data_IF_153162292885
#
_entry.id   IF_153162292885
#
_cell.length_a   1.000
_cell.length_b   1.000
_cell.length_c   1.000
_cell.angle_alpha   90.00
_cell.angle_beta   90.00
_cell.angle_gamma   90.00
#
_symmetry.space_group_name_H-M   'P 1'
#
loop_
_entity.id
_entity.type
_entity.pdbx_description
1 polymer ?
#
# COMPACT_ATOMS: atom_id res chain seq x y z
N UNK A 1 19.21 67.98 -38.19
CA UNK A 1 19.57 67.70 -39.42
C UNK A 1 19.41 68.85 -40.38
N UNK A 2 18.50 70.00 -40.10
CA UNK A 2 18.72 70.89 -41.21
C UNK A 2 19.51 71.81 -40.18
N UNK A 3 19.53 72.25 -39.31
CA UNK A 3 20.52 73.40 -38.67
C UNK A 3 22.08 73.22 -38.73
N UNK A 4 22.51 71.51 -39.01
CA UNK A 4 23.49 71.26 -38.99
C UNK A 4 24.57 70.73 -40.93
N UNK A 5 23.43 71.05 -41.68
CA UNK A 5 23.20 70.46 -42.72
C UNK A 5 23.96 68.89 -43.18
N UNK A 6 23.68 67.79 -41.47
CA UNK A 6 24.48 66.74 -41.55
C UNK A 6 23.26 65.68 -41.44
N UNK A 7 23.10 65.14 -42.83
CA UNK A 7 21.87 64.55 -43.06
C UNK A 7 21.79 62.68 -42.60
N UNK A 8 23.50 62.54 -42.00
CA UNK A 8 23.86 61.22 -41.08
C UNK A 8 23.54 61.60 -40.06
N UNK A 9 23.32 62.47 -39.52
CA UNK A 9 22.57 62.42 -37.72
C UNK A 9 21.48 62.13 -37.13
N UNK A 10 22.19 61.35 -36.21
CA UNK A 10 20.43 60.67 -35.74
C UNK A 10 20.72 60.66 -33.63
N UNK A 11 20.01 60.74 -33.52
CA UNK A 11 19.75 61.01 -32.15
C UNK A 11 19.56 59.21 -31.30
N UNK A 12 20.13 59.05 -29.92
CA UNK A 12 20.05 57.64 -30.13
C UNK A 12 20.01 57.63 -28.25
N UNK A 13 19.65 56.69 -27.45
CA UNK A 13 19.83 56.39 -26.64
C UNK A 13 20.47 55.53 -25.58
N UNK A 14 20.98 55.45 -25.06
CA UNK A 14 21.87 54.49 -24.47
C UNK A 14 21.61 54.62 -22.57
N UNK A 15 21.78 53.06 -21.86
CA UNK A 15 21.78 53.13 -20.85
C UNK A 15 22.79 53.89 -19.80
N UNK A 16 23.74 54.12 -20.20
CA UNK A 16 24.80 54.52 -19.68
C UNK A 16 25.18 56.11 -19.76
N UNK A 17 24.83 56.60 -21.09
CA UNK A 17 24.99 58.04 -21.29
C UNK A 17 23.85 58.84 -22.30
N UNK A 18 22.74 57.87 -21.67
CA UNK A 18 21.49 58.86 -22.05
C UNK A 18 21.42 59.16 -23.50
N UNK A 19 20.32 59.56 -23.72
CA UNK A 19 20.45 60.52 -24.66
C UNK A 19 21.62 61.38 -25.45
N UNK A 20 21.60 60.95 -26.57
CA UNK A 20 23.09 61.68 -27.10
C UNK A 20 22.75 61.74 -29.12
N UNK A 21 23.80 62.59 -29.36
CA UNK A 21 23.41 62.70 -30.72
C UNK A 21 24.44 62.19 -31.19
N UNK A 22 24.57 61.41 -32.49
CA UNK A 22 25.56 60.59 -32.97
C UNK A 22 26.20 61.55 -34.65
N UNK A 23 27.06 61.55 -34.85
CA UNK A 23 27.54 62.29 -36.08
C UNK A 23 28.76 61.30 -36.52
N UNK A 24 28.97 60.80 -38.02
CA UNK A 24 29.99 59.94 -38.78
C UNK A 24 31.13 61.01 -38.85
N UNK A 25 32.31 60.63 -38.77
CA UNK A 25 33.66 60.67 -38.69
C UNK A 25 33.67 61.84 -40.20
N UNK A 26 33.31 61.31 -40.94
CA UNK A 26 33.78 62.43 -42.08
C UNK A 26 32.36 63.64 -42.05
N UNK A 27 31.85 64.02 -40.97
CA UNK A 27 30.67 65.42 -40.43
C UNK A 27 31.13 65.70 -39.33
N UNK A 28 31.86 65.26 -38.63
CA UNK A 28 32.64 65.75 -37.36
C UNK A 28 32.95 67.58 -37.39
N UNK A 29 33.45 68.05 -38.54
CA UNK A 29 33.77 69.24 -39.04
C UNK A 29 32.73 70.16 -38.93
N UNK A 30 31.79 69.71 -39.10
CA UNK A 30 30.14 70.45 -39.43
C UNK A 30 29.51 70.49 -38.25
N UNK A 31 30.07 69.72 -36.91
CA UNK A 31 29.52 69.79 -35.41
C UNK A 31 29.39 71.29 -35.09
N UNK A 32 28.56 72.16 -34.47
CA UNK A 32 28.48 73.07 -34.17
C UNK A 32 28.78 73.43 -32.84
N UNK A 33 29.39 74.55 -32.12
CA UNK A 33 30.18 74.66 -31.16
C UNK A 33 29.44 74.82 -29.39
N UNK A 34 28.15 74.48 -29.75
CA UNK A 34 27.03 73.93 -29.16
C UNK A 34 27.00 72.39 -28.74
N UNK A 35 27.45 72.21 -29.15
CA UNK A 35 27.39 70.17 -28.80
C UNK A 35 28.69 69.92 -28.05
N UNK A 36 28.53 69.52 -26.63
CA UNK A 36 29.39 69.16 -25.71
C UNK A 36 29.71 67.64 -25.94
N UNK A 37 30.88 67.28 -27.02
CA UNK A 37 31.67 65.87 -27.14
C UNK A 37 31.50 64.91 -25.87
N UNK A 38 30.64 63.93 -25.77
CA UNK A 38 30.48 62.88 -24.62
C UNK A 38 31.52 61.56 -24.70
N UNK A 39 32.05 61.33 -26.03
CA UNK A 39 32.79 59.62 -26.43
C UNK A 39 32.67 59.63 -27.74
N UNK A 40 33.78 59.43 -28.42
CA UNK A 40 34.61 58.59 -29.70
C UNK A 40 34.10 57.62 -29.89
N UNK A 41 33.90 56.99 -31.00
CA UNK A 41 34.00 55.70 -31.64
C UNK A 41 34.40 55.63 -32.78
N UNK A 42 34.30 53.74 -32.76
CA UNK A 42 35.12 53.80 -33.92
C UNK A 42 34.75 54.68 -35.27
N UNK A 43 33.56 54.89 -35.89
CA UNK A 43 32.78 55.46 -36.50
C UNK A 43 32.14 56.78 -36.79
N UNK A 44 32.56 57.08 -35.27
CA UNK A 44 31.95 58.58 -35.38
C UNK A 44 32.05 59.53 -33.79
N UNK A 45 31.95 60.37 -33.85
CA UNK A 45 31.50 61.28 -32.91
C UNK A 45 30.39 61.08 -31.79
N UNK A 46 29.66 61.22 -30.67
CA UNK A 46 28.98 61.19 -30.17
C UNK A 46 28.51 62.74 -28.53
N UNK A 47 27.46 63.44 -28.80
CA UNK A 47 27.83 64.73 -28.28
C UNK A 47 26.30 64.76 -27.79
N UNK A 48 25.84 65.68 -26.96
CA UNK A 48 24.89 66.51 -26.06
C UNK A 48 24.81 67.83 -26.29
N UNK A 49 23.73 68.52 -26.30
CA UNK A 49 23.04 69.89 -26.34
C UNK A 49 22.50 70.04 -24.72
N UNK A 50 22.73 71.29 -24.00
CA UNK A 50 22.33 71.95 -23.19
C UNK A 50 20.57 71.40 -23.13
N UNK A 51 19.84 71.81 -24.52
CA UNK A 51 18.53 71.29 -24.66
C UNK A 51 17.96 69.97 -24.58
N UNK A 52 18.60 69.15 -25.11
CA UNK A 52 18.76 67.97 -25.00
C UNK A 52 18.82 66.85 -23.85
N UNK A 53 19.57 67.68 -22.87
CA UNK A 53 19.77 67.05 -21.47
C UNK A 53 18.29 67.84 -20.11
N UNK A 54 18.11 68.85 -20.96
CA UNK A 54 16.74 69.54 -20.23
C UNK A 54 16.04 67.97 -20.60
N UNK A 55 15.58 68.14 -22.29
CA UNK A 55 14.35 66.76 -22.25
C UNK A 55 14.74 65.71 -21.46
N UNK A 56 16.12 64.86 -21.65
CA UNK A 56 15.95 63.74 -20.87
C UNK A 56 16.48 63.99 -19.31
N UNK A 57 16.17 65.51 -18.70
CA UNK A 57 15.63 65.44 -17.32
C UNK A 57 13.93 65.28 -17.03
N UNK A 58 12.98 65.59 -18.01
CA UNK A 58 11.94 65.89 -18.46
C UNK A 58 11.39 64.62 -18.63
N UNK A 59 12.29 64.03 -19.44
CA UNK A 59 11.64 62.44 -19.75
C UNK A 59 12.13 61.61 -18.14
N UNK A 60 13.16 61.72 -17.63
CA UNK A 60 13.21 60.61 -16.41
C UNK A 60 12.33 61.36 -15.51
N UNK A 61 12.12 62.39 -15.10
CA UNK A 61 10.99 62.81 -14.26
C UNK A 61 9.37 62.18 -14.46
N UNK A 62 9.05 62.32 -15.77
CA UNK A 62 7.78 61.74 -16.28
C UNK A 62 8.07 60.36 -16.14
N UNK A 63 8.82 59.69 -16.40
CA UNK A 63 9.13 57.87 -16.07
C UNK A 63 9.08 57.71 -14.80
N UNK A 64 9.86 58.41 -13.96
CA UNK A 64 9.80 58.30 -12.20
C UNK A 64 8.35 58.29 -12.09
N UNK A 65 7.36 59.68 -12.46
CA UNK A 65 6.52 59.85 -11.91
C UNK A 65 5.26 58.73 -12.16
N UNK A 66 5.10 58.23 -13.43
CA UNK A 66 4.43 57.31 -14.50
C UNK A 66 4.27 56.00 -13.72
N UNK A 67 5.90 55.96 -13.06
CA UNK A 67 6.05 54.16 -12.76
C UNK A 67 5.49 54.59 -11.20
N UNK A 68 5.78 55.71 -9.99
CA UNK A 68 4.77 55.79 -8.79
C UNK A 68 3.68 55.78 -9.26
N UNK A 69 2.91 56.72 -9.99
CA UNK A 69 1.28 56.75 -10.01
C UNK A 69 0.91 55.22 -10.55
N UNK A 70 1.27 54.39 -11.72
CA UNK A 70 1.08 52.98 -11.45
C UNK A 70 1.54 52.17 -10.43
N UNK A 71 2.31 52.16 -9.21
CA UNK A 71 2.72 51.74 -7.78
C UNK A 71 0.88 52.24 -6.87
N UNK A 72 0.94 53.08 -6.85
CA UNK A 72 0.02 53.85 -6.48
C UNK A 72 -1.53 53.35 -6.78
N UNK A 73 -2.01 53.42 -8.36
CA UNK A 73 -2.63 52.97 -8.92
C UNK A 73 -2.77 51.05 -8.55
N UNK A 74 -1.71 50.27 -8.22
CA UNK A 74 -1.79 49.22 -8.24
C UNK A 74 -2.22 48.75 -6.65
N UNK A 75 -1.31 49.15 -6.01
CA UNK A 75 -1.91 49.36 -4.37
C UNK A 75 -3.62 49.94 -3.80
N UNK A 76 -3.76 50.49 -4.71
CA UNK A 76 -5.36 50.69 -4.81
C UNK A 76 -6.34 50.15 -5.64
N UNK A 77 -6.09 49.35 -6.19
CA UNK A 77 -6.31 47.88 -6.91
C UNK A 77 -6.60 46.91 -5.90
N UNK A 78 -5.10 46.19 -5.08
CA UNK A 78 -4.56 45.96 -4.02
C UNK A 78 -5.71 46.00 -2.86
N UNK A 79 -6.02 46.44 -2.65
CA UNK A 79 -6.67 47.24 -1.47
C UNK A 79 -8.23 47.21 -1.37
N UNK A 80 -8.49 47.39 -2.88
CA UNK A 80 -10.46 47.16 -3.64
C UNK A 80 -10.28 45.58 -3.41
N UNK A 81 -9.57 44.73 -3.85
CA UNK A 81 -9.98 43.63 -4.07
C UNK A 81 -9.48 42.78 -2.35
N UNK A 82 -8.90 43.28 -1.53
CA UNK A 82 -8.56 42.78 -0.15
C UNK A 82 -10.12 43.03 0.60
N UNK A 83 -10.54 44.08 0.14
CA UNK A 83 -11.88 44.80 0.97
C UNK A 83 -13.08 43.62 0.62
N UNK A 84 -12.84 42.87 -1.06
CA UNK A 84 -14.15 41.59 -0.90
C UNK A 84 -13.36 40.29 -1.15
N UNK A 85 -12.23 40.19 0.15
CA UNK A 85 -11.56 38.75 -0.49
C UNK A 85 -12.69 37.72 0.40
N UNK A 86 -13.57 38.29 1.67
CA UNK A 86 -14.09 37.25 1.90
C UNK A 86 -15.84 36.39 0.93
N UNK A 87 -16.39 37.99 0.10
CA UNK A 87 -16.99 37.34 -1.00
C UNK A 87 -16.22 36.71 -2.18
N UNK A 88 -14.78 36.77 -2.49
CA UNK A 88 -14.03 35.87 -3.52
C UNK A 88 -13.57 34.83 -2.90
N UNK A 89 -13.31 34.84 -1.79
CA UNK A 89 -13.25 33.11 -0.82
C UNK A 89 -14.51 32.36 -0.89
N UNK A 90 -15.58 32.85 -0.53
CA UNK A 90 -16.79 32.01 -1.06
C UNK A 90 -17.19 31.61 -2.33
N UNK A 91 -17.09 32.58 -3.25
CA UNK A 91 -17.10 31.99 -4.65
C UNK A 91 -15.91 30.99 -5.14
N UNK A 92 -15.03 31.28 -4.58
CA UNK A 92 -13.84 30.13 -4.98
C UNK A 92 -14.26 28.97 -4.30
N UNK A 93 -14.38 28.73 -3.09
CA UNK A 93 -15.27 27.23 -2.64
C UNK A 93 -16.73 26.98 -2.82
N UNK A 94 -17.39 28.21 -3.32
CA UNK A 94 -18.74 27.16 -4.26
C UNK A 94 -18.11 26.39 -5.45
N UNK A 95 -17.05 27.05 -6.14
CA UNK A 95 -16.90 26.97 -7.68
C UNK A 95 -15.84 25.55 -7.40
N UNK A 96 -14.58 25.62 -6.07
CA UNK A 96 -14.20 23.78 -5.98
C UNK A 96 -15.90 23.28 -5.51
N UNK A 97 -16.86 23.04 -4.96
CA UNK A 97 -17.36 22.00 -4.65
C UNK A 97 -18.60 21.93 -6.38
N UNK A 98 -18.46 23.12 -6.60
CA UNK A 98 -19.34 22.45 -8.30
C UNK A 98 -18.43 21.74 -9.23
N UNK A 99 -16.91 22.14 -9.26
CA UNK A 99 -16.00 21.40 -9.47
C UNK A 99 -15.51 19.71 -9.17
N UNK A 100 -15.80 19.32 -8.14
CA UNK A 100 -15.86 18.01 -7.60
C UNK A 100 -17.19 16.97 -7.97
N UNK A 101 -18.51 17.92 -7.59
CA UNK A 101 -19.68 17.62 -8.22
C UNK A 101 -20.20 17.33 -9.20
N UNK A 102 -19.76 18.38 -10.11
CA UNK A 102 -19.29 17.67 -11.40
C UNK A 102 -18.74 16.58 -11.90
N UNK A 103 -17.49 16.50 -11.55
CA UNK A 103 -16.66 15.80 -11.92
C UNK A 103 -17.12 14.16 -11.25
N UNK A 104 -17.36 14.13 -10.23
CA UNK A 104 -18.28 13.13 -9.79
C UNK A 104 -19.44 12.44 -10.74
N UNK A 105 -20.53 13.38 -11.00
CA UNK A 105 -21.30 13.20 -12.55
C UNK A 105 -20.57 12.73 -13.45
N UNK A 106 -19.68 13.09 -14.22
CA UNK A 106 -19.03 12.88 -15.19
C UNK A 106 -18.70 11.40 -14.78
N UNK A 107 -18.08 11.13 -13.76
CA UNK A 107 -17.58 9.96 -13.81
C UNK A 107 -18.10 8.79 -13.50
N UNK A 108 -19.65 9.39 -12.89
CA UNK A 108 -20.77 8.16 -12.71
C UNK A 108 -21.33 7.64 -13.77
N UNK A 109 -21.76 8.61 -14.89
CA UNK A 109 -22.01 8.32 -16.17
C UNK A 109 -20.78 7.57 -16.85
N UNK A 110 -19.57 7.76 -17.19
CA UNK A 110 -19.05 7.30 -18.00
C UNK A 110 -18.33 5.96 -17.52
N UNK A 111 -18.44 5.15 -16.19
CA UNK A 111 -18.43 3.88 -15.69
C UNK A 111 -19.22 3.04 -14.70
N UNK A 112 -20.77 3.92 -15.32
CA UNK A 112 -22.03 3.35 -14.95
C UNK A 112 -22.05 2.86 -13.25
N UNK A 113 -21.88 3.82 -12.73
CA UNK A 113 -21.52 4.04 -10.88
C UNK A 113 -23.31 4.22 -10.92
N UNK A 114 -23.83 3.07 -9.76
CA UNK A 114 -25.20 3.85 -9.45
C UNK A 114 -24.87 4.57 -7.95
N UNK A 115 -26.02 5.49 -7.98
CA UNK A 115 -26.23 6.23 -6.43
C UNK A 115 -26.60 4.69 -5.62
N UNK A 116 -25.81 5.20 -4.42
CA UNK A 116 -25.61 4.11 -3.18
C UNK A 116 -27.19 4.67 -2.27
N UNK A 117 -27.87 3.69 -1.81
CA UNK A 117 -29.05 4.23 -0.12
C UNK A 117 -27.95 3.86 0.46
N UNK A 118 -27.81 4.73 1.28
CA UNK A 118 -27.43 5.36 2.91
C UNK A 118 -28.37 5.38 4.04
N UNK A 119 -28.34 4.12 4.71
CA UNK A 119 -29.73 3.87 5.76
C UNK A 119 -28.84 4.32 7.35
N UNK A 120 -29.75 4.59 8.17
CA UNK A 120 -28.84 4.10 9.67
C UNK A 120 -28.81 2.84 10.26
N UNK A 121 -28.90 1.64 9.44
CA UNK A 121 -28.46 0.48 10.09
C UNK A 121 -27.23 -0.20 10.02
N UNK A 122 -27.34 -0.88 9.95
CA UNK A 122 -25.63 -1.67 9.83
C UNK A 122 -25.71 -2.77 8.75
N UNK A 123 -26.91 -3.26 7.66
CA UNK A 123 -26.88 -3.74 6.68
C UNK A 123 -25.63 -2.90 5.32
N UNK A 124 -24.98 -4.04 5.01
CA UNK A 124 -24.16 -3.72 3.66
C UNK A 124 -24.41 -5.00 2.39
N UNK A 125 -25.14 -4.38 1.70
CA UNK A 125 -25.24 -4.83 0.23
C UNK A 125 -24.92 -4.22 -0.68
N UNK A 126 -24.26 -5.26 -1.82
CA UNK A 126 -23.89 -4.94 -3.04
C UNK A 126 -24.35 -5.58 -3.65
N UNK A 127 -24.37 -5.25 -5.11
CA UNK A 127 -25.25 -5.76 -6.10
C UNK A 127 -23.60 -5.78 -7.46
N UNK A 128 -23.42 -6.63 -8.15
CA UNK A 128 -22.75 -6.39 -9.02
C UNK A 128 -21.37 -5.22 -8.52
N UNK A 129 -20.41 -5.36 -7.62
CA UNK A 129 -19.55 -4.19 -7.25
C UNK A 129 -18.29 -4.74 -7.91
N UNK A 130 -17.85 -3.80 -8.04
CA UNK A 130 -16.46 -3.50 -9.05
C UNK A 130 -15.44 -2.86 -8.69
N UNK A 131 -14.12 -3.14 -8.48
CA UNK A 131 -13.01 -2.25 -7.86
C UNK A 131 -12.87 -1.10 -8.35
N UNK A 132 -12.98 -0.19 -8.22
CA UNK A 132 -12.84 1.11 -9.14
C UNK A 132 -11.51 1.40 -9.55
N UNK A 133 -10.93 1.07 -8.76
CA UNK A 133 -9.27 1.05 -9.90
C UNK A 133 -8.75 0.50 -10.75
N UNK A 134 -9.08 -1.49 -10.16
CA UNK A 134 -8.39 -2.28 -10.84
C UNK A 134 -9.70 -2.41 -12.64
N UNK A 135 -10.62 -2.17 -12.75
CA UNK A 135 -11.93 -1.92 -13.57
C UNK A 135 -11.02 -0.59 -14.27
N UNK A 136 -10.37 0.46 -14.11
CA UNK A 136 -9.86 1.59 -14.88
C UNK A 136 -8.57 1.06 -15.24
N UNK A 137 -8.24 0.54 -14.98
CA UNK A 137 -6.65 -0.29 -15.26
C UNK A 137 -6.92 -1.42 -16.05
N UNK A 138 -7.65 -2.64 -15.84
CA UNK A 138 -7.92 -3.25 -17.10
C UNK A 138 -8.64 -3.05 -18.29
N UNK A 139 -9.60 -1.73 -18.01
CA UNK A 139 -10.40 -1.57 -19.07
C UNK A 139 -8.75 -0.49 -20.23
N UNK A 140 -8.04 0.13 -19.52
CA UNK A 140 -6.87 1.21 -20.25
C UNK A 140 -5.61 0.06 -20.84
N UNK A 141 -5.86 -1.12 -20.75
CA UNK A 141 -4.83 -2.25 -20.99
C UNK A 141 -5.29 -2.75 -22.11
N UNK A 142 -6.73 -3.20 -22.07
CA UNK A 142 -7.60 -3.00 -23.98
C UNK A 142 -7.13 -2.61 -24.54
N UNK A 143 -6.75 -1.32 -24.68
CA UNK A 143 -6.24 -0.48 -25.85
C UNK A 143 -5.19 -0.99 -26.68
N UNK A 144 -4.29 -2.22 -26.20
CA UNK A 144 -3.09 -2.42 -26.81
C UNK A 144 -3.51 -4.50 -27.38
N UNK A 145 -4.06 -4.99 -26.83
CA UNK A 145 -4.21 -6.68 -27.15
C UNK A 145 -5.57 -7.15 -27.20
N UNK A 146 -6.00 -7.95 -28.22
CA UNK A 146 -7.34 -8.47 -28.41
C UNK A 146 -7.95 -9.51 -27.41
N UNK A 147 -7.70 -9.27 -26.30
CA UNK A 147 -8.10 -10.29 -25.31
C UNK A 147 -9.20 -9.39 -24.47
N UNK A 148 -10.59 -10.01 -24.13
CA UNK A 148 -11.48 -9.91 -23.16
C UNK A 148 -11.33 -9.80 -22.28
N UNK A 149 -10.84 -9.29 -21.06
CA UNK A 149 -10.73 -9.35 -19.78
C UNK A 149 -11.22 -8.10 -19.67
N UNK A 150 -12.86 -8.65 -18.91
CA UNK A 150 -13.54 -7.64 -18.12
C UNK A 150 -13.31 -8.00 -16.35
N UNK A 151 -13.04 -6.65 -16.28
CA UNK A 151 -13.94 -6.82 -14.78
C UNK A 151 -14.57 -7.97 -13.69
N UNK A 152 -14.69 -8.69 -13.14
CA UNK A 152 -15.71 -9.59 -13.14
C UNK A 152 -16.62 -9.34 -11.33
N UNK A 153 -17.38 -8.13 -11.95
CA UNK A 153 -18.37 -8.20 -11.01
C UNK A 153 -18.52 -9.15 -9.50
N UNK A 154 -18.82 -8.14 -8.33
CA UNK A 154 -19.35 -9.45 -7.21
C UNK A 154 -20.36 -8.61 -5.94
N UNK A 155 -20.70 -9.88 -5.74
CA UNK A 155 -22.01 -9.28 -4.67
C UNK A 155 -21.24 -9.35 -3.18
N UNK A 156 -21.74 -8.57 -2.31
CA UNK A 156 -21.60 -8.30 -0.88
C UNK A 156 -22.20 -8.41 -0.17
N UNK A 157 -22.71 -9.07 0.81
CA UNK A 157 -24.10 -8.87 1.51
C UNK A 157 -23.65 -9.31 3.10
N UNK A 158 -23.42 -8.47 4.22
CA UNK A 158 -22.60 -8.07 5.64
C UNK A 158 -24.02 -7.28 6.89
N UNK A 159 -24.44 -8.56 7.59
CA UNK A 159 -24.95 -7.14 8.49
C UNK A 159 -24.66 -7.75 9.86
N UNK A 160 -24.77 -7.16 11.17
CA UNK A 160 -23.97 -7.84 12.43
C UNK A 160 -25.23 -8.82 12.87
N UNK A 161 -26.47 -8.96 12.15
CA UNK A 161 -27.55 -10.10 12.50
C UNK A 161 -27.05 -11.24 11.50
N UNK A 162 -27.18 -10.75 10.67
CA UNK A 162 -26.78 -12.10 9.65
C UNK A 162 -25.37 -11.75 8.41
N UNK A 163 -25.03 -12.63 8.59
CA UNK A 163 -23.66 -12.98 8.22
C UNK A 163 -22.23 -11.51 8.07
N UNK A 164 -22.55 -11.16 10.06
CA UNK A 164 -21.27 -10.68 10.40
C UNK A 164 -19.78 -10.91 10.20
N UNK A 165 -19.33 -11.67 9.76
CA UNK A 165 -18.48 -11.94 9.19
C UNK A 165 -18.46 -13.37 8.07
N UNK A 166 -18.02 -12.33 6.80
CA UNK A 166 -17.37 -13.29 5.74
C UNK A 166 -16.06 -13.94 5.82
N UNK A 167 -15.99 -15.44 5.76
CA UNK A 167 -14.49 -15.79 5.59
C UNK A 167 -14.45 -15.91 3.82
N UNK A 168 -13.44 -15.67 3.62
CA UNK A 168 -13.42 -15.92 2.04
C UNK A 168 -11.64 -16.75 1.79
N UNK A 169 -12.19 -17.60 1.15
CA UNK A 169 -10.50 -18.34 0.87
C UNK A 169 -10.65 -19.02 -0.71
N UNK A 170 -10.10 -19.73 -0.88
CA UNK A 170 -9.54 -20.10 -2.48
C UNK A 170 -7.54 -19.32 -2.17
N UNK A 171 -7.50 -20.19 -3.69
CA UNK A 171 -6.13 -19.74 -4.41
C UNK A 171 -5.68 -17.62 -3.92
N UNK A 172 -4.33 -18.24 -3.39
CA UNK A 172 -3.48 -17.11 -3.83
C UNK A 172 -3.61 -15.89 -5.12
N UNK A 173 -3.65 -15.15 -5.50
CA UNK A 173 -4.08 -14.33 -7.24
C UNK A 173 -5.17 -14.67 -7.44
N UNK A 174 -6.37 -15.14 -6.88
CA UNK A 174 -7.93 -15.71 -6.89
C UNK A 174 -9.04 -14.32 -7.35
N UNK A 175 -7.96 -13.21 -6.05
CA UNK A 175 -8.71 -11.99 -6.16
C UNK A 175 -9.69 -11.62 -4.83
N UNK A 176 -9.07 -12.62 -3.67
CA UNK A 176 -9.59 -12.37 -2.74
C UNK A 176 -9.14 -11.30 -1.98
N UNK A 177 -8.17 -10.34 -2.42
CA UNK A 177 -7.52 -9.03 -1.79
C UNK A 177 -8.12 -8.25 -2.74
N UNK A 178 -8.71 -8.34 -3.83
CA UNK A 178 -9.85 -7.63 -4.72
C UNK A 178 -10.59 -7.45 -4.01
N UNK A 179 -11.99 -8.33 -3.75
CA UNK A 179 -12.73 -8.14 -3.39
C UNK A 179 -12.85 -7.51 -2.13
N UNK A 180 -12.62 -7.83 -1.15
CA UNK A 180 -12.03 -6.97 -0.08
C UNK A 180 -12.08 -5.53 -0.17
N UNK A 181 -11.11 -5.33 -0.50
CA UNK A 181 -10.63 -3.96 -1.20
C UNK A 181 -12.20 -3.32 -1.81
N UNK A 182 -12.47 -3.45 -2.94
CA UNK A 182 -13.59 -3.66 -3.84
C UNK A 182 -14.81 -2.70 -2.55
N UNK A 183 -15.55 -4.01 -1.76
CA UNK A 183 -16.55 -3.88 -0.59
C UNK A 183 -16.05 -2.66 0.17
N UNK A 184 -14.20 -2.05 0.61
CA UNK A 184 -14.35 -1.17 1.60
C UNK A 184 -13.94 -0.05 0.80
N UNK A 185 -13.92 0.18 -0.52
CA UNK A 185 -13.66 1.44 -1.52
C UNK A 185 -15.08 1.80 -2.01
N UNK A 186 -16.19 0.61 -1.82
CA UNK A 186 -17.28 0.85 -2.14
C UNK A 186 -18.21 2.02 -0.83
N UNK A 187 -17.78 1.29 -0.01
CA UNK A 187 -18.28 1.95 1.27
C UNK A 187 -17.99 3.35 1.51
N UNK A 188 -16.63 3.47 1.40
CA UNK A 188 -15.60 4.33 1.43
C UNK A 188 -16.62 5.78 0.68
N UNK A 189 -16.34 5.63 -0.70
CA UNK A 189 -16.91 6.28 -1.86
C UNK A 189 -18.63 6.35 -1.69
N UNK A 190 -19.44 5.87 -1.01
CA UNK A 190 -20.83 6.65 -0.44
C UNK A 190 -21.24 7.15 0.56
N UNK A 191 -19.79 6.80 1.45
CA UNK A 191 -19.91 7.74 2.95
C UNK A 191 -19.32 9.64 2.56
N UNK A 192 -18.55 9.11 0.87
CA UNK A 192 -18.28 10.85 1.06
C UNK A 192 -18.60 11.41 -0.01
N UNK A 193 -19.93 10.87 -0.18
CA UNK A 193 -21.36 11.19 -1.52
C UNK A 193 -20.91 10.73 -2.79
N UNK A 194 -20.34 9.81 -3.21
CA UNK A 194 -20.33 9.86 -4.39
C UNK A 194 -21.08 8.80 -4.96
N UNK A 195 -21.30 8.42 -5.92
CA UNK A 195 -21.65 7.40 -6.39
C UNK A 195 -21.29 6.51 -6.66
N UNK A 196 -21.27 4.82 -6.35
CA UNK A 196 -20.37 4.27 -6.24
C UNK A 196 -20.43 2.76 -7.69
N UNK A 197 -19.31 2.00 -7.57
CA UNK A 197 -19.09 1.11 -8.73
C UNK A 197 -19.35 -0.36 -8.33
N UNK A 198 -21.01 0.01 -8.51
CA UNK A 198 -21.95 -1.06 -8.83
C UNK A 198 -23.32 -0.88 -9.53
N UNK A 199 -24.04 -2.38 -9.30
CA UNK A 199 -25.66 -1.85 -10.21
C UNK A 199 -26.65 -1.14 -9.35
N UNK A 200 -26.12 -2.12 -7.91
CA UNK A 200 -27.25 -1.61 -7.06
C UNK A 200 -26.12 -1.98 -5.39
N UNK A 201 -26.41 -0.61 -4.08
CA UNK A 201 -25.69 -0.65 -3.15
C UNK A 201 -27.00 0.31 -2.11
N UNK A 202 -26.54 -1.20 -1.04
CA UNK A 202 -27.37 -0.25 0.15
C UNK A 202 -26.58 -0.51 0.95
N UNK A 203 -25.79 1.00 1.53
CA UNK A 203 -24.99 0.71 2.54
C UNK A 203 -25.37 1.24 3.95
N UNK A 204 -25.50 1.22 4.85
CA UNK A 204 -25.78 0.96 6.71
C UNK A 204 -24.69 1.86 6.78
N UNK A 205 -24.59 2.82 7.71
CA UNK A 205 -23.53 3.57 8.12
C UNK A 205 -22.46 2.67 8.78
N UNK A 206 -21.42 3.89 8.21
CA UNK A 206 -19.93 2.84 8.86
C UNK A 206 -19.06 4.16 9.38
N UNK A 207 -18.71 4.54 10.72
CA UNK A 207 -17.80 5.03 11.45
C UNK A 207 -16.89 5.55 11.28
N UNK A 208 -16.10 3.51 10.91
CA UNK A 208 -14.60 3.44 10.86
C UNK A 208 -14.66 1.86 9.68
N UNK A 209 -13.64 2.65 9.01
CA UNK A 209 -13.24 1.65 8.17
C UNK A 209 -11.75 0.97 8.91
N UNK A 210 -11.25 -0.50 9.10
CA UNK A 210 -10.27 -1.20 9.60
C UNK A 210 -10.01 -1.84 8.48
N UNK A 211 -8.51 -1.75 8.22
CA UNK A 211 -7.69 -2.79 7.37
C UNK A 211 -6.32 -3.15 7.62
N UNK A 212 -6.56 -4.32 7.52
CA UNK A 212 -4.91 -5.33 8.01
C UNK A 212 -4.94 -6.07 6.64
N UNK A 213 -4.44 -5.58 5.21
CA UNK A 213 -4.05 -5.79 4.30
C UNK A 213 -2.28 -5.96 3.92
N UNK A 214 -1.98 -7.13 3.93
CA UNK A 214 -0.93 -7.44 3.87
C UNK A 214 -0.25 -6.24 3.07
N UNK A 215 1.27 -5.74 3.12
CA UNK A 215 1.89 -4.19 2.39
C UNK A 215 3.14 -5.38 2.14
N UNK A 216 3.49 -5.26 1.01
CA UNK A 216 4.78 -5.73 1.00
C UNK A 216 5.97 -4.78 1.42
N UNK A 217 5.57 -3.50 1.63
CA UNK A 217 6.53 -2.49 1.89
C UNK A 217 6.67 -1.81 3.32
N UNK A 218 7.33 -2.51 4.33
CA UNK A 218 7.66 -1.56 4.83
C UNK A 218 8.27 -2.84 6.02
N UNK A 219 9.42 -2.71 5.27
CA UNK A 219 10.66 -2.81 6.69
C UNK A 219 10.98 -1.59 7.51
N UNK A 220 10.18 -1.70 8.32
CA UNK A 220 9.88 -1.18 9.55
C UNK A 220 11.45 -1.38 10.19
N UNK A 221 12.34 -0.18 10.61
CA UNK A 221 13.70 -0.43 11.01
C UNK A 221 13.48 -1.46 12.52
N UNK A 222 13.77 -2.46 12.23
CA UNK A 222 14.15 -3.26 13.22
C UNK A 222 12.81 -4.19 13.82
N UNK A 223 12.08 -3.89 13.39
CA UNK A 223 10.25 -4.86 14.09
C UNK A 223 10.39 -5.87 12.91
N UNK A 224 9.89 -7.28 13.66
CA UNK A 224 9.28 -8.65 13.16
C UNK A 224 8.05 -8.31 12.37
N UNK A 225 7.87 -8.32 10.84
CA UNK A 225 6.65 -8.40 10.46
C UNK A 225 5.58 -8.40 11.20
N UNK A 226 5.50 -9.48 11.70
CA UNK A 226 4.69 -10.24 12.68
C UNK A 226 4.35 -9.63 13.80
N UNK A 227 4.95 -8.95 14.69
CA UNK A 227 4.55 -7.78 15.43
C UNK A 227 3.93 -6.36 15.13
N UNK A 228 4.64 -6.13 13.67
CA UNK A 228 3.88 -4.94 13.14
C UNK A 228 2.02 -5.59 12.70
N UNK A 229 2.27 -6.65 12.01
CA UNK A 229 0.69 -7.48 11.86
C UNK A 229 0.21 -7.49 13.20
N UNK A 230 0.15 -7.93 14.27
CA UNK A 230 -0.35 -8.28 15.82
C UNK A 230 -0.48 -6.96 16.36
N UNK A 231 0.61 -5.90 16.21
CA UNK A 231 0.38 -4.84 16.25
C UNK A 231 -1.18 -4.11 16.10
N UNK A 232 -0.96 -4.03 14.79
CA UNK A 232 -1.95 -3.66 13.98
C UNK A 232 -3.17 -4.30 14.02
N UNK A 233 -3.34 -5.56 14.28
CA UNK A 233 -4.42 -6.22 14.66
C UNK A 233 -5.01 -6.10 16.12
N UNK A 234 -4.41 -5.53 16.65
CA UNK A 234 -4.81 -4.96 18.84
C UNK A 234 -5.62 -3.91 18.08
N UNK A 235 -4.63 -3.22 17.26
CA UNK A 235 -5.25 -1.37 17.18
C UNK A 235 -6.92 -1.85 16.75
N UNK A 236 -7.18 -2.64 15.54
CA UNK A 236 -8.37 -3.09 15.29
C UNK A 236 -9.13 -3.20 16.15
N UNK A 237 -8.64 -4.31 16.85
CA UNK A 237 -9.75 -5.21 18.38
C UNK A 237 -10.29 -4.08 19.16
N UNK A 238 -9.33 -2.91 19.73
CA UNK A 238 -9.40 -2.39 20.58
C UNK A 238 -10.67 -1.29 20.17
N UNK A 239 -10.45 -0.64 19.33
CA UNK A 239 -11.43 0.63 18.44
C UNK A 239 -12.35 -0.15 17.57
N UNK A 240 -12.80 -1.24 17.23
CA UNK A 240 -13.55 -1.23 16.12
C UNK A 240 -15.00 -1.32 17.13
N UNK A 241 -15.87 -0.51 16.38
CA UNK A 241 -17.35 -0.68 17.46
C UNK A 241 -18.24 -1.35 16.50
N UNK A 242 -19.63 -1.61 16.59
CA UNK A 242 -20.27 -2.06 16.14
C UNK A 242 -20.74 -1.56 14.48
N UNK A 243 -20.77 -0.36 14.22
CA UNK A 243 -20.76 -0.01 13.06
C UNK A 243 -19.53 -0.09 12.13
N UNK A 244 -18.65 -0.03 12.59
CA UNK A 244 -17.15 -0.27 11.81
C UNK A 244 -17.44 -1.73 10.67
N UNK A 245 -16.43 -1.20 9.38
CA UNK A 245 -16.57 -2.57 9.08
C UNK A 245 -14.40 -2.89 9.00
N UNK A 246 -14.22 -3.88 8.99
CA UNK A 246 -12.99 -4.38 9.43
C UNK A 246 -13.08 -5.43 8.41
N UNK A 247 -11.90 -4.83 7.92
CA UNK A 247 -10.91 -6.32 6.55
C UNK A 247 -9.66 -6.40 7.11
N UNK A 248 -9.41 -7.91 7.44
CA UNK A 248 -8.37 -8.73 7.43
C UNK A 248 -7.97 -9.59 6.08
N UNK A 249 -6.58 -9.59 5.52
CA UNK A 249 -6.54 -9.98 4.54
C UNK A 249 -4.57 -11.13 5.22
N UNK A 250 -5.17 -12.39 5.14
CA UNK A 250 -3.94 -13.59 4.89
C UNK A 250 -3.39 -13.11 6.67
N UNK A 251 -4.32 -12.83 7.75
CA UNK A 251 -3.80 -12.97 9.33
C UNK A 251 -3.22 -14.18 9.77
N UNK A 252 -1.82 -14.46 10.34
CA UNK A 252 -1.30 -15.01 10.92
C UNK A 252 0.11 -16.11 10.04
N UNK A 253 0.33 -15.47 8.86
CA UNK A 253 1.23 -15.63 7.89
C UNK A 253 2.46 -15.92 8.38
N UNK A 254 3.22 -14.96 8.86
CA UNK A 254 4.46 -14.73 9.86
C UNK A 254 4.75 -15.40 10.65
N UNK A 255 4.07 -16.06 11.25
CA UNK A 255 4.50 -17.43 12.66
C UNK A 255 4.20 -18.63 12.01
N UNK A 256 4.33 -19.46 13.38
CA UNK A 256 3.82 -21.04 13.13
C UNK A 256 3.31 -21.05 12.27
N UNK A 257 2.87 -22.16 11.69
CA UNK A 257 1.13 -22.59 10.97
C UNK A 257 0.32 -22.49 12.12
N UNK A 258 1.02 -23.37 13.39
CA UNK A 258 -0.18 -23.66 14.65
C UNK A 258 -0.57 -22.60 14.62
N UNK A 259 0.45 -21.71 15.34
CA UNK A 259 -0.12 -20.56 16.04
C UNK A 259 -0.88 -18.87 15.40
N UNK A 260 -0.18 -19.42 13.93
CA UNK A 260 -1.02 -18.02 12.97
C UNK A 260 -2.66 -18.55 12.66
N UNK A 261 -2.86 -20.17 12.76
CA UNK A 261 -4.08 -20.61 12.62
C UNK A 261 -4.84 -19.88 13.95
N UNK A 262 -4.15 -20.68 15.14
CA UNK A 262 -4.62 -20.42 16.42
C UNK A 262 -5.61 -18.54 16.57
N UNK A 263 -4.22 -18.09 16.29
CA UNK A 263 -5.12 -16.75 16.28
C UNK A 263 -5.63 -16.30 15.50
N UNK A 264 -5.53 -16.63 14.61
CA UNK A 264 -6.66 -16.03 13.54
C UNK A 264 -7.79 -16.49 13.55
N UNK A 265 -8.34 -18.08 14.15
CA UNK A 265 -9.58 -18.54 15.00
C UNK A 265 -10.22 -17.68 15.84
N UNK A 266 -8.59 -16.98 16.86
CA UNK A 266 -9.41 -16.88 18.11
C UNK A 266 -9.49 -14.80 17.87
N UNK A 267 -9.32 -14.24 16.52
CA UNK A 267 -9.51 -12.87 16.23
C UNK A 267 -11.05 -13.47 15.59
N UNK A 268 -11.29 -13.92 14.86
CA UNK A 268 -12.80 -14.18 13.92
C UNK A 268 -13.98 -14.67 15.33
N UNK A 269 -13.62 -15.84 16.67
CA UNK A 269 -14.14 -15.66 17.23
C UNK A 269 -14.45 -14.10 17.80
N UNK A 270 -13.16 -13.67 18.18
CA UNK A 270 -13.54 -12.18 18.84
C UNK A 270 -14.50 -11.62 18.36
N UNK A 271 -14.35 -10.92 17.26
CA UNK A 271 -15.08 -10.55 15.41
C UNK A 271 -16.62 -10.63 15.41
N UNK A 272 -17.08 -11.98 15.87
CA UNK A 272 -18.04 -12.31 15.91
C UNK A 272 -19.16 -12.56 17.09
N UNK A 273 -18.28 -11.43 18.04
CA UNK A 273 -18.65 -11.30 19.12
C UNK A 273 -20.15 -10.54 19.32
N UNK A 274 -21.62 -10.66 19.86
CA UNK A 274 -22.76 -9.57 19.93
C UNK A 274 -22.23 -8.29 20.06
N UNK A 275 -22.14 -7.27 19.07
CA UNK A 275 -22.35 -5.74 19.14
C UNK A 275 -20.68 -5.30 18.42
N UNK A 276 -19.93 -6.38 17.66
CA UNK A 276 -19.28 -6.39 17.22
C UNK A 276 -19.12 -6.17 16.13
N UNK A 277 -17.89 -5.51 15.31
CA UNK A 277 -18.09 -5.04 13.85
C UNK A 277 -18.58 -5.60 12.44
N UNK A 278 -18.86 -5.40 11.35
CA UNK A 278 -18.84 -6.35 10.07
C UNK A 278 -17.71 -6.60 9.79
N UNK A 279 -17.19 -7.98 9.21
CA UNK A 279 -15.90 -8.10 8.93
C UNK A 279 -15.83 -9.08 7.78
N UNK A 280 -14.66 -8.66 7.03
CA UNK A 280 -14.30 -9.34 5.59
C UNK A 280 -12.97 -9.85 6.00
N UNK A 281 -12.89 -11.30 6.14
CA UNK A 281 -11.40 -11.74 6.62
C UNK A 281 -11.66 -12.96 5.57
N UNK A 282 -10.25 -12.57 4.68
CA UNK A 282 -9.70 -13.36 3.51
C UNK A 282 -8.40 -14.21 4.44
N UNK A 283 -8.57 -15.68 4.43
CA UNK A 283 -7.74 -16.52 4.93
C UNK A 283 -7.00 -17.92 3.60
N UNK A 284 -5.99 -18.55 4.12
CA UNK A 284 -5.21 -19.80 3.39
C UNK A 284 -5.58 -20.43 4.28
N UNK A 285 -5.79 -20.23 5.70
CA UNK A 285 -6.61 -21.25 6.26
C UNK A 285 -7.46 -21.78 6.32
N UNK A 286 -7.68 -23.04 5.97
CA UNK A 286 -8.89 -24.10 5.55
C UNK A 286 -9.55 -24.52 6.57
N UNK A 287 -9.46 -24.68 7.75
CA UNK A 287 -9.56 -24.75 9.25
C UNK A 287 -10.56 -24.06 9.72
N UNK A 288 -10.27 -22.92 9.58
CA UNK A 288 -11.28 -21.66 9.69
C UNK A 288 -13.47 -21.69 9.36
N UNK A 289 -12.82 -22.51 8.22
CA UNK A 289 -13.99 -22.71 7.15
C UNK A 289 -15.31 -23.24 8.30
N UNK A 290 -14.43 -24.18 9.30
CA UNK A 290 -15.54 -24.71 10.26
C UNK A 290 -16.04 -23.50 11.16
N UNK A 291 -15.91 -22.79 11.11
CA UNK A 291 -16.55 -21.77 12.13
C UNK A 291 -17.95 -21.10 11.75
N UNK A 292 -18.44 -21.51 10.32
CA UNK A 292 -19.63 -21.21 9.85
C UNK A 292 -20.27 -22.54 10.75
N UNK A 293 -20.14 -23.06 10.92
CA UNK A 293 -20.86 -24.43 11.69
C UNK A 293 -20.99 -24.38 13.53
N UNK A 294 -20.07 -23.44 13.49
CA UNK A 294 -19.93 -23.42 15.09
C UNK A 294 -20.66 -22.10 15.48
N UNK A 295 -20.70 -20.97 14.69
CA UNK A 295 -21.51 -19.95 14.87
C UNK A 295 -22.33 -19.28 13.60
N UNK A 296 -23.69 -20.19 13.74
CA UNK A 296 -24.67 -20.20 12.57
C UNK A 296 -25.24 -18.75 12.65
N UNK A 297 -25.20 -18.42 11.08
CA UNK A 297 -25.98 -16.55 11.29
C UNK A 297 -24.53 -15.83 11.06
N UNK A 298 -23.87 -15.73 12.01
CA UNK A 298 -23.14 -14.99 12.26
C UNK A 298 -21.51 -14.84 11.06
N UNK A 299 -21.23 -15.83 11.39
CA UNK A 299 -19.84 -16.24 10.25
C UNK A 299 -20.61 -17.25 8.57
N UNK A 300 -20.43 -16.43 7.53
CA UNK A 300 -20.44 -17.37 6.08
C UNK A 300 -19.20 -17.49 5.42
N UNK A 301 -19.26 -18.74 4.86
CA UNK A 301 -18.13 -18.80 4.18
C UNK A 301 -18.18 -18.41 2.23
N UNK A 302 -17.41 -17.55 2.02
CA UNK A 302 -17.32 -17.67 0.75
C UNK A 302 -16.08 -17.93 -0.12
N UNK A 303 -16.07 -18.60 -1.04
CA UNK A 303 -15.01 -19.19 -1.79
C UNK A 303 -14.77 -18.18 -3.04
N UNK A 304 -13.77 -18.22 -4.22
CA UNK A 304 -13.44 -17.97 -5.29
C UNK A 304 -13.17 -19.14 -6.15
N UNK A 305 -14.24 -18.92 -7.43
CA UNK A 305 -14.25 -20.06 -8.51
C UNK A 305 -13.37 -20.52 -8.93
N UNK A 306 -13.00 -21.60 -9.19
CA UNK A 306 -11.85 -22.37 -10.41
C UNK A 306 -12.81 -22.99 -10.84
N UNK A 307 -12.28 -23.00 -12.46
CA UNK A 307 -12.19 -24.02 -13.45
C UNK A 307 -11.28 -24.90 -13.50
N UNK A 308 -11.65 -25.94 -13.81
CA UNK A 308 -10.28 -26.69 -14.01
C UNK A 308 -10.41 -27.68 -15.63
N UNK A 309 -9.94 -27.18 -16.31
CA UNK A 309 -10.38 -28.35 -18.16
C UNK A 309 -10.18 -29.63 -17.07
N UNK A 310 -10.90 -30.99 -18.00
CA UNK A 310 -10.57 -32.50 -17.52
C UNK A 310 -9.90 -33.04 -18.25
N UNK A 311 -9.34 -33.99 -17.04
CA UNK A 311 -8.10 -34.73 -17.28
C UNK A 311 -8.44 -35.33 -19.12
N UNK A 312 -7.04 -34.99 -19.65
CA UNK A 312 -7.03 -35.43 -21.24
C UNK A 312 -6.72 -34.21 -22.19
N UNK A 313 -6.40 -33.37 -22.02
CA UNK A 313 -5.64 -31.92 -22.61
C UNK A 313 -4.47 -32.02 -22.29
N UNK A 314 -3.42 -32.12 -23.22
CA UNK A 314 -2.21 -31.93 -22.86
C UNK A 314 -1.77 -30.18 -22.33
N UNK A 315 -2.64 -29.47 -22.15
CA UNK A 315 -3.41 -28.19 -21.72
C UNK A 315 -4.18 -27.88 -21.08
N UNK A 316 -4.52 -28.96 -19.74
CA UNK A 316 -5.10 -28.82 -18.71
C UNK A 316 -4.70 -27.62 -17.54
N UNK A 317 -5.48 -26.53 -17.80
CA UNK A 317 -5.32 -25.07 -17.44
C UNK A 317 -5.89 -24.98 -16.14
N UNK A 318 -5.74 -24.41 -15.20
CA UNK A 318 -6.66 -23.94 -13.95
C UNK A 318 -7.03 -22.09 -14.48
N UNK A 319 -8.23 -22.16 -14.73
CA UNK A 319 -8.67 -20.64 -15.13
C UNK A 319 -9.51 -19.91 -13.55
N UNK A 320 -9.01 -18.77 -13.31
CA UNK A 320 -9.76 -18.33 -12.06
C UNK A 320 -10.03 -17.31 -12.86
N UNK A 321 -11.78 -17.61 -12.53
CA UNK A 321 -12.91 -16.72 -12.69
C UNK A 321 -12.96 -15.42 -11.71
N UNK A 322 -12.28 -15.56 -10.96
CA UNK A 322 -12.80 -14.04 -9.87
C UNK A 322 -14.38 -13.76 -9.39
N UNK A 323 -14.96 -14.71 -9.48
CA UNK A 323 -16.10 -14.57 -8.95
C UNK A 323 -16.21 -15.26 -7.83
N UNK A 324 -16.69 -14.82 -6.76
CA UNK A 324 -16.88 -15.20 -5.43
C UNK A 324 -18.35 -15.67 -4.85
N UNK A 325 -18.61 -16.86 -4.52
CA UNK A 325 -19.25 -17.58 -4.15
C UNK A 325 -19.84 -18.12 -3.27
N UNK A 326 -21.04 -18.62 -2.55
CA UNK A 326 -20.92 -19.24 -1.26
C UNK A 326 -20.69 -20.46 -1.08
N UNK A 327 -20.12 -21.37 0.33
CA UNK A 327 -19.89 -22.15 0.45
C UNK A 327 -18.00 -22.34 0.37
N UNK A 328 -17.75 -23.17 1.26
CA UNK A 328 -16.58 -23.02 1.62
C UNK A 328 -15.88 -24.43 -0.13
N UNK A 329 -14.53 -23.88 -0.15
CA UNK A 329 -13.61 -25.13 -1.16
C UNK A 329 -12.57 -25.98 -0.39
N UNK A 330 -13.00 -27.18 -0.10
CA UNK A 330 -12.24 -28.08 0.15
C UNK A 330 -10.87 -28.21 -0.91
N UNK A 331 -10.58 -27.65 -1.78
CA UNK A 331 -9.16 -27.86 -2.31
C UNK A 331 -8.25 -26.75 -1.85
N UNK A 332 -6.68 -26.80 -1.66
CA UNK A 332 -5.79 -26.13 -2.19
C UNK A 332 -5.29 -26.14 -3.23
N UNK A 333 -4.92 -25.29 -3.82
CA UNK A 333 -4.65 -25.28 -5.70
C UNK A 333 -3.50 -25.04 -5.88
N UNK A 334 -2.52 -24.92 -4.27
CA UNK A 334 -1.40 -24.25 -4.32
C UNK A 334 -0.01 -25.30 -5.30
N UNK A 335 -0.28 -26.63 -5.50
CA UNK A 335 0.45 -27.25 -6.22
C UNK A 335 0.28 -27.02 -7.50
N UNK A 336 -1.11 -26.45 -8.17
CA UNK A 336 -1.61 -26.37 -9.27
C UNK A 336 -1.50 -25.01 -9.80
N UNK A 337 -1.34 -23.96 -8.93
CA UNK A 337 -0.54 -22.48 -9.27
C UNK A 337 0.80 -22.72 -9.47
N UNK A 338 1.45 -23.48 -8.40
CA UNK A 338 3.51 -24.70 -8.92
C UNK A 338 3.27 -24.74 -10.26
N UNK A 339 2.61 -25.49 -11.01
CA UNK A 339 2.16 -26.20 -12.00
C UNK A 339 2.22 -24.72 -13.08
N UNK A 340 1.50 -23.95 -13.03
CA UNK A 340 0.84 -22.93 -14.20
C UNK A 340 2.50 -21.66 -14.04
N UNK A 341 3.44 -21.78 -12.88
CA UNK A 341 4.30 -20.89 -12.76
C UNK A 341 5.58 -21.92 -13.59
N UNK A 342 5.31 -22.94 -13.94
CA UNK A 342 6.23 -23.55 -14.78
C UNK A 342 6.94 -24.37 -14.07
N UNK A 343 6.90 -24.51 -13.13
CA UNK A 343 7.87 -25.60 -11.99
C UNK A 343 7.87 -26.96 -12.43
N UNK A 344 9.13 -27.94 -12.69
CA UNK A 344 9.32 -28.93 -12.98
C UNK A 344 8.21 -29.72 -12.45
N UNK A 345 7.56 -30.93 -13.80
CA UNK A 345 6.60 -31.69 -13.61
C UNK A 345 6.69 -33.15 -12.31
N UNK A 346 8.49 -33.20 -12.26
CA UNK A 346 8.83 -34.16 -11.23
C UNK A 346 8.60 -33.72 -9.65
N UNK A 347 8.93 -32.49 -9.73
CA UNK A 347 8.65 -31.59 -8.42
C UNK A 347 6.97 -31.22 -8.09
N UNK A 348 6.13 -31.05 -9.00
CA UNK A 348 4.63 -30.95 -9.05
C UNK A 348 4.27 -32.47 -8.33
N UNK A 349 4.66 -33.32 -9.15
CA UNK A 349 4.25 -35.08 -8.86
C UNK A 349 4.66 -34.90 -7.29
N UNK A 350 6.43 -34.94 -6.89
CA UNK A 350 6.84 -35.04 -5.61
C UNK A 350 5.75 -34.52 -4.17
N UNK A 351 5.44 -33.05 -4.78
CA UNK A 351 4.40 -32.04 -3.95
C UNK A 351 3.52 -33.26 -3.63
N UNK A 352 2.64 -33.49 -4.68
CA UNK A 352 1.29 -34.45 -4.08
C UNK A 352 1.67 -35.61 -3.56
N UNK A 353 3.04 -36.01 -3.98
CA UNK A 353 2.88 -37.50 -2.48
C UNK A 353 3.21 -36.87 -1.17
N UNK A 354 3.66 -36.12 -0.98
CA UNK A 354 3.92 -35.47 0.02
C UNK A 354 3.14 -34.45 0.84
N UNK A 355 1.94 -33.95 -0.17
CA UNK A 355 0.59 -33.56 0.54
C UNK A 355 -0.41 -34.60 0.89
N UNK A 356 -0.37 -35.67 -0.06
CA UNK A 356 -1.26 -37.00 0.40
C UNK A 356 -0.96 -37.75 1.61
N UNK A 357 0.59 -37.77 2.31
CA UNK A 357 1.31 -38.18 3.36
C UNK A 357 0.91 -37.65 4.55
N UNK A 358 0.49 -36.23 4.35
CA UNK A 358 0.14 -35.10 5.82
C UNK A 358 -0.51 -35.43 6.14
N UNK A 359 -1.83 -35.22 4.82
CA UNK A 359 -3.39 -35.10 4.72
C UNK A 359 -3.62 -37.09 6.25
N UNK A 360 -3.05 -37.63 5.53
CA UNK A 360 -3.50 -38.75 6.15
C UNK A 360 -2.79 -38.63 7.80
N UNK A 361 -1.82 -38.39 8.29
CA UNK A 361 -1.61 -38.06 9.23
C UNK A 361 -2.14 -36.86 10.20
N UNK A 362 -2.72 -35.93 9.61
CA UNK A 362 -3.81 -35.35 10.56
C UNK A 362 -5.38 -36.47 10.55
N UNK A 363 -5.21 -37.13 9.91
CA UNK A 363 -6.78 -37.97 10.20
C UNK A 363 -6.82 -39.05 11.34
N UNK A 364 -6.20 -38.66 12.03
CA UNK A 364 -5.64 -39.55 13.49
C UNK A 364 -5.36 -38.89 14.71
N UNK A 365 -6.71 -38.55 15.22
CA UNK A 365 -6.89 -38.29 16.71
C UNK A 365 -8.24 -38.96 17.46
N UNK A 366 -7.85 -39.18 18.53
CA UNK A 366 -8.39 -40.44 19.26
C UNK A 366 -10.17 -40.31 18.89
N UNK A 367 -10.40 -41.58 19.19
CA UNK A 367 -11.72 -41.95 19.32
C UNK A 367 -12.50 -41.77 21.39
N UNK A 368 -12.83 -40.28 21.84
CA UNK A 368 -13.23 -40.95 22.84
C UNK A 368 -14.27 -42.28 23.17
N UNK A 369 -14.49 -43.42 23.82
CA UNK A 369 -14.96 -43.94 24.22
C UNK A 369 -14.44 -44.04 25.57
N UNK A 370 -15.42 -43.79 26.60
CA UNK A 370 -15.18 -44.61 28.05
C UNK A 370 -15.97 -43.71 29.07
N UNK A 371 -17.50 -43.89 29.15
CA UNK A 371 -17.97 -43.92 30.94
C UNK A 371 -18.75 -45.13 31.01
N UNK A 372 -18.90 -46.37 32.07
CA UNK A 372 -18.71 -45.31 33.39
C UNK A 372 -18.49 -46.10 34.67
N UNK A 373 -18.55 -45.56 35.26
CA UNK A 373 -18.68 -45.56 37.17
C UNK A 373 -17.59 -45.97 37.60
N UNK A 374 -17.00 -44.61 39.00
CA UNK A 374 -16.74 -44.81 39.73
C UNK A 374 -17.12 -45.00 40.93
N UNK A 375 -16.77 -46.15 42.13
CA UNK A 375 -17.28 -46.70 43.34
C UNK A 375 -15.98 -46.91 44.37
N UNK A 376 -15.80 -45.98 45.70
CA UNK A 376 -15.08 -46.26 46.73
C UNK A 376 -13.71 -46.27 46.61
N UNK A 377 -12.83 -45.46 47.05
CA UNK A 377 -12.01 -44.89 48.00
C UNK A 377 -11.29 -46.11 49.19
N UNK A 378 -10.50 -46.39 50.43
CA UNK A 378 -9.47 -45.59 50.16
C UNK A 378 -8.40 -47.08 50.60
N UNK A 379 -7.36 -46.63 50.41
CA UNK A 379 -5.95 -46.19 52.10
C UNK A 379 -4.76 -46.27 51.09
N UNK A 380 -3.83 -45.33 51.94
CA UNK A 380 -2.34 -45.90 52.05
C UNK A 380 -2.22 -46.07 53.47
N UNK A 381 -1.02 -46.72 54.17
CA UNK A 381 0.43 -45.76 54.09
C UNK A 381 1.69 -46.71 54.21
N UNK A 382 2.89 -45.24 53.75
CA UNK A 382 3.91 -45.56 54.78
C UNK A 382 5.05 -46.15 54.52
N UNK A 383 6.18 -45.82 54.34
CA UNK A 383 7.31 -46.02 54.49
C UNK A 383 8.33 -46.75 54.96
N UNK A 384 9.89 -46.46 54.02
CA UNK A 384 11.29 -46.33 54.42
C UNK A 384 12.19 -47.52 53.98
N UNK A 385 13.04 -46.47 53.98
CA UNK A 385 14.88 -46.94 53.95
C UNK A 385 15.76 -48.27 52.90
N UNK A 386 16.47 -47.85 52.65
CA UNK A 386 17.57 -48.28 51.99
C UNK A 386 18.71 -48.75 53.19
N UNK A 387 19.40 -49.76 52.72
CA UNK A 387 20.44 -49.77 51.56
C UNK A 387 21.17 -51.04 51.40
N UNK A 388 21.70 -51.54 50.11
CA UNK A 388 22.78 -52.56 49.74
C UNK A 388 23.43 -53.08 48.21
N UNK A 389 24.02 -52.49 48.13
CA UNK A 389 25.32 -52.57 46.97
C UNK A 389 25.43 -54.05 46.29
N UNK A 390 25.30 -54.05 44.62
CA UNK A 390 26.16 -54.43 43.96
C UNK A 390 25.64 -55.07 42.70
N UNK A 391 26.25 -54.80 41.34
CA UNK A 391 26.83 -56.00 40.43
C UNK A 391 25.64 -55.83 39.28
N UNK A 392 26.27 -55.20 38.23
CA UNK A 392 26.20 -55.74 36.74
C UNK A 392 24.93 -55.61 36.12
N UNK A 393 25.22 -54.72 34.82
CA UNK A 393 24.64 -55.56 33.49
C UNK A 393 23.30 -54.70 33.14
N UNK A 394 23.20 -53.30 32.52
CA UNK A 394 22.74 -53.36 31.36
C UNK A 394 22.40 -53.59 30.42
N UNK A 395 21.13 -53.70 30.03
CA UNK A 395 20.59 -54.04 28.47
C UNK A 395 19.86 -53.11 28.71
N UNK A 396 19.55 -52.66 27.31
CA UNK A 396 18.89 -51.30 27.22
C UNK A 396 17.47 -51.33 26.44
N UNK A 397 16.71 -50.74 27.64
CA UNK A 397 15.30 -50.63 26.94
C UNK A 397 15.24 -49.86 26.15
N UNK A 398 14.45 -50.05 25.02
CA UNK A 398 14.20 -49.43 24.21
C UNK A 398 13.22 -47.89 24.52
N UNK A 399 13.74 -46.97 24.58
CA UNK A 399 13.68 -45.55 24.76
C UNK A 399 13.26 -45.00 23.22
N UNK A 400 12.25 -45.36 22.67
CA UNK A 400 11.39 -44.08 21.16
C UNK A 400 12.15 -42.69 21.78
N UNK A 401 13.35 -42.25 21.31
CA UNK A 401 13.64 -40.99 21.73
C UNK A 401 13.24 -40.54 19.83
N UNK A 402 12.22 -40.08 19.69
CA UNK A 402 11.55 -39.32 18.63
C UNK A 402 12.56 -38.21 18.37
N UNK A 403 13.63 -38.40 17.03
CA UNK A 403 14.25 -37.59 16.88
C UNK A 403 13.77 -36.04 16.44
N UNK A 404 14.10 -35.03 16.77
CA UNK A 404 13.56 -33.41 17.21
C UNK A 404 13.89 -33.44 15.42
N UNK A 405 12.65 -33.48 14.46
CA UNK A 405 12.31 -33.01 12.76
C UNK A 405 13.20 -31.87 12.37
N UNK A 406 13.90 -31.01 13.24
CA UNK A 406 14.67 -30.13 12.84
C UNK A 406 16.10 -29.49 13.47
N UNK A 407 17.05 -30.49 13.25
CA UNK A 407 18.16 -29.42 13.63
C UNK A 407 18.53 -27.89 13.64
N UNK A 408 18.38 -27.63 14.64
CA UNK A 408 18.33 -26.32 15.01
C UNK A 408 19.61 -26.23 14.16
N UNK A 409 20.26 -25.49 13.09
CA UNK A 409 21.60 -25.24 12.81
C UNK A 409 22.02 -23.83 13.56
N UNK A 410 23.07 -24.84 14.42
CA UNK A 410 23.89 -23.86 15.60
C UNK A 410 24.49 -23.02 14.17
N UNK A 411 23.70 -21.48 14.20
CA UNK A 411 24.96 -20.67 13.41
C UNK A 411 26.05 -20.48 13.59
N UNK A 412 26.85 -20.36 12.94
CA UNK A 412 28.44 -20.12 13.66
C UNK A 412 28.56 -18.56 13.80
N UNK A 413 29.38 -18.81 14.80
CA UNK A 413 29.22 -17.49 15.45
C UNK A 413 29.78 -16.28 14.74
N UNK A 414 30.82 -16.28 13.99
CA UNK A 414 31.08 -15.77 13.26
C UNK A 414 30.18 -15.04 11.86
N UNK A 415 29.20 -15.40 12.09
CA UNK A 415 27.60 -15.12 11.18
C UNK A 415 26.93 -14.14 12.32
N UNK A 416 26.87 -14.31 13.45
CA UNK A 416 26.07 -13.48 14.50
C UNK A 416 26.79 -12.21 14.66
N UNK A 417 28.14 -12.01 14.83
CA UNK A 417 29.12 -11.42 14.90
C UNK A 417 28.63 -10.25 13.42
N UNK A 418 28.75 -11.01 12.58
CA UNK A 418 28.54 -10.21 11.27
C UNK A 418 27.30 -9.36 11.21
N UNK A 419 25.88 -9.86 11.71
CA UNK A 419 24.93 -9.16 11.20
C UNK A 419 25.05 -8.20 12.36
N UNK A 420 25.45 -8.04 13.91
CA UNK A 420 25.72 -7.36 14.60
C UNK A 420 26.79 -5.76 14.01
N UNK A 421 27.61 -6.26 13.01
CA UNK A 421 27.98 -5.32 13.14
C UNK A 421 27.59 -4.00 11.76
N UNK A 422 28.08 -3.26 12.84
CA UNK A 422 27.70 -1.51 11.54
C UNK A 422 28.65 -0.78 10.65
N UNK A 423 28.37 -1.26 9.80
CA UNK A 423 29.21 -1.26 8.15
C UNK A 423 29.19 0.41 8.40
N UNK A 424 28.71 0.91 8.07
CA UNK A 424 28.34 2.71 7.94
C UNK A 424 28.98 3.72 8.79
N UNK A 425 29.55 2.62 10.33
CA UNK A 425 30.59 3.65 11.24
C UNK A 425 31.81 3.08 11.55
N UNK A 426 32.29 2.34 10.51
CA UNK A 426 33.87 1.72 10.55
C UNK A 426 34.43 2.81 9.67
N UNK A 427 35.64 2.86 10.17
CA UNK A 427 36.98 2.89 9.08
C UNK A 427 37.41 1.67 8.17
N UNK A 428 37.86 2.42 7.29
CA UNK A 428 38.25 1.47 6.20
C UNK A 428 39.47 0.09 6.96
N UNK A 429 40.49 0.70 7.97
CA UNK A 429 41.36 0.02 8.61
C UNK A 429 40.49 -1.03 9.80
N UNK A 430 39.42 -0.65 10.01
CA UNK A 430 38.58 -1.07 10.87
C UNK A 430 37.75 -2.20 10.84
N UNK A 431 37.18 -1.83 9.25
CA UNK A 431 36.70 -3.12 8.37
C UNK A 431 37.82 -4.21 7.93
N UNK A 432 39.03 -4.06 7.50
CA UNK A 432 39.70 -4.86 7.54
C UNK A 432 40.06 -5.57 8.75
N UNK A 433 40.28 -4.74 9.42
CA UNK A 433 40.54 -5.94 11.12
C UNK A 433 39.48 -6.48 11.60
N UNK A 434 38.12 -5.74 10.66
CA UNK A 434 37.29 -7.26 11.55
C UNK A 434 36.79 -7.69 10.82
N UNK A 435 37.05 -7.81 8.98
CA UNK A 435 37.30 -8.85 8.39
C UNK A 435 37.93 -9.84 8.83
N UNK A 436 39.07 -9.51 8.53
CA UNK A 436 40.09 -10.56 9.41
C UNK A 436 39.74 -11.51 10.51
N UNK A 437 39.82 -10.94 11.53
CA UNK A 437 39.49 -11.49 12.77
C UNK A 437 37.72 -12.27 12.46
N UNK A 438 36.91 -12.18 11.69
CA UNK A 438 35.47 -12.79 11.44
C UNK A 438 36.10 -14.16 10.36
N UNK A 439 37.17 -14.21 9.35
CA UNK A 439 38.12 -15.08 8.56
C UNK A 439 38.51 -15.96 9.95
N UNK A 440 39.22 -15.62 10.28
CA UNK A 440 40.27 -16.31 11.94
C UNK A 440 39.20 -16.97 13.03
N UNK A 441 37.73 -16.58 13.02
CA UNK A 441 36.71 -17.46 13.81
C UNK A 441 36.45 -18.69 12.91
N UNK A 442 35.90 -17.96 11.44
CA UNK A 442 35.22 -19.25 10.69
C UNK A 442 36.38 -20.17 11.06
N UNK A 443 37.62 -20.41 10.11
CA UNK A 443 38.63 -21.05 9.87
C UNK A 443 39.22 -21.70 11.62
N UNK A 444 38.83 -21.30 12.37
CA UNK A 444 39.24 -22.04 13.98
C UNK A 444 37.68 -23.29 14.38
N UNK A 445 36.55 -22.90 13.33
CA UNK A 445 35.57 -23.90 13.96
C UNK A 445 35.10 -25.07 12.73
N UNK A 446 36.21 -25.08 12.42
CA UNK A 446 36.25 -26.36 11.25
C UNK A 446 37.78 -26.90 11.80
N UNK A 447 37.30 -28.24 12.60
CA UNK A 447 37.80 -29.50 12.16
C UNK A 447 38.02 -30.14 14.39
N UNK A 448 38.14 -30.79 14.84
CA UNK A 448 37.80 -31.91 13.97
C UNK A 448 36.39 -32.76 13.96
N UNK A 449 36.31 -33.78 13.13
CA UNK A 449 35.64 -34.81 13.36
C UNK A 449 35.72 -36.50 13.63
N UNK A 450 36.09 -36.93 14.74
CA UNK A 450 36.00 -38.30 15.12
C UNK A 450 35.62 -39.04 16.36
N UNK A 451 34.39 -39.68 16.98
CA UNK A 451 34.76 -40.45 17.71
C UNK A 451 32.99 -41.20 17.45
#
# INVERSE_FOLDING_TARGET
QERTGIRSLKVRYTSVFGYYIEVTKANVHLVPADYVRKQTTVNGERYVTEELKLKEKEIFSAEEKSLAREQELFAALVAAVLDESLALARTAEALAELDVLAGWAVLAREWDYCRPELDESDALSITDGRHPVVEQMMKQERLGLAGSYSFVPNDAALSSTDAQIILITGPNMAGKSTYIRQVALITLLAHVGSFVPADRATIGLCDRIFTRIGADDALHAGQSTFMVEMTETANILHHAGPRSLVVLDEIGRGTSTLDGLSLAWAIAEHLAAPNAPRALFATHYHELTSLEERLPGQVRNLHVEVREWPPGDPHAQIVFLHRILPGRTDRSYGIHVARLAGLPLSVVQRAREVLASLAVSHSAGPEATCVPDASSVPDAPSNAAVPGASGRRKRPALETTQLPLFTTYLEHPAVDQLRELKIESLTPLQAFDTLRRLKDAADAAEIPPSA
#
